data_IF_005837527051
#
_entry.id   IF_005837527051
#
_cell.length_a   1.000
_cell.length_b   1.000
_cell.length_c   1.000
_cell.angle_alpha   90.00
_cell.angle_beta   90.00
_cell.angle_gamma   90.00
#
_symmetry.space_group_name_H-M   'P 1'
#
loop_
_entity.id
_entity.type
_entity.pdbx_description
1 polymer ?
#
# COMPACT_ATOMS: atom_id res chain seq x y z
N UNK A 1 1.80 -11.67 49.32
CA UNK A 1 1.08 -11.90 47.74
C UNK A 1 1.52 -11.07 47.05
N UNK A 2 2.56 -12.20 46.20
CA UNK A 2 3.11 -11.24 44.82
C UNK A 2 2.65 -11.63 43.76
N UNK A 3 2.58 -10.73 43.01
CA UNK A 3 1.54 -11.11 41.79
C UNK A 3 2.91 -10.99 40.34
N UNK A 4 3.02 -11.67 39.68
CA UNK A 4 4.31 -11.95 38.82
C UNK A 4 3.26 -11.70 37.66
N UNK A 5 3.36 -10.43 36.84
CA UNK A 5 2.47 -10.62 35.36
C UNK A 5 3.85 -10.99 34.42
N UNK A 6 4.12 -12.06 33.48
CA UNK A 6 4.88 -12.47 31.96
C UNK A 6 4.70 -10.99 30.86
N UNK A 7 5.75 -10.72 30.24
CA UNK A 7 6.17 -10.49 28.94
C UNK A 7 7.21 -10.52 28.47
N UNK A 8 7.94 -11.46 28.06
CA UNK A 8 9.15 -11.76 27.30
C UNK A 8 9.24 -12.12 26.08
N UNK A 9 8.76 -11.93 24.66
CA UNK A 9 8.62 -12.90 23.57
C UNK A 9 9.91 -12.12 22.35
N UNK A 10 10.85 -12.27 23.05
CA UNK A 10 12.08 -11.86 21.63
C UNK A 10 11.84 -12.85 20.57
N UNK A 11 11.88 -12.14 19.38
CA UNK A 11 12.49 -13.22 18.15
C UNK A 11 11.57 -13.70 16.98
N UNK A 12 11.93 -12.94 15.85
CA UNK A 12 11.84 -13.95 14.91
C UNK A 12 11.06 -14.95 14.12
N UNK A 13 10.27 -14.48 13.44
CA UNK A 13 10.18 -15.17 11.75
C UNK A 13 10.05 -14.25 10.71
N UNK A 14 11.40 -14.26 10.20
CA UNK A 14 11.10 -13.64 8.39
C UNK A 14 10.97 -14.90 8.08
N UNK A 15 9.77 -15.25 7.15
CA UNK A 15 9.40 -16.42 6.38
C UNK A 15 8.30 -15.83 5.27
N UNK A 16 8.90 -14.78 4.15
CA UNK A 16 7.92 -14.94 2.79
C UNK A 16 9.34 -15.59 2.43
N UNK A 17 8.64 -17.04 2.09
CA UNK A 17 9.08 -17.57 0.75
C UNK A 17 8.45 -17.18 -0.45
N UNK A 18 9.17 -16.73 -1.47
CA UNK A 18 8.44 -17.59 -2.95
C UNK A 18 9.57 -17.40 -3.69
N UNK A 19 10.09 -18.21 -3.95
CA UNK A 19 10.81 -18.53 -5.56
C UNK A 19 10.00 -17.82 -6.84
N UNK A 20 10.73 -16.75 -7.49
CA UNK A 20 10.75 -16.72 -9.03
C UNK A 20 11.85 -16.43 -9.74
N UNK A 21 12.31 -17.21 -9.81
CA UNK A 21 13.48 -17.06 -11.03
C UNK A 21 12.30 -16.44 -12.87
N UNK A 22 12.51 -15.97 -13.43
CA UNK A 22 12.60 -15.33 -14.59
C UNK A 22 13.65 -14.48 -15.24
N UNK A 23 14.33 -15.00 -15.77
CA UNK A 23 15.53 -14.92 -17.24
C UNK A 23 13.97 -13.95 -17.95
N UNK A 24 14.16 -13.11 -18.99
CA UNK A 24 13.77 -12.27 -20.16
C UNK A 24 13.51 -10.91 -20.53
N UNK A 25 14.65 -10.68 -20.38
CA UNK A 25 14.42 -9.06 -21.54
C UNK A 25 13.65 -9.61 -23.04
N UNK A 26 12.38 -9.16 -22.74
CA UNK A 26 11.73 -8.52 -24.03
C UNK A 26 11.49 -7.16 -24.10
N UNK A 27 11.89 -6.70 -25.52
CA UNK A 27 11.29 -5.71 -25.50
C UNK A 27 9.82 -5.26 -25.87
N UNK A 28 9.74 -4.84 -24.61
CA UNK A 28 7.87 -4.93 -24.11
C UNK A 28 7.26 -3.51 -24.94
N UNK A 29 7.11 -3.98 -26.38
CA UNK A 29 6.10 -2.81 -26.90
C UNK A 29 5.03 -1.89 -26.36
N UNK A 30 5.55 -0.24 -26.81
CA UNK A 30 4.35 0.10 -25.59
C UNK A 30 3.15 0.50 -25.51
N UNK A 31 3.22 -0.55 -24.75
CA UNK A 31 1.88 -1.22 -23.54
C UNK A 31 1.02 -0.11 -23.39
N UNK A 32 -0.51 0.47 -23.89
CA UNK A 32 -0.83 1.35 -23.34
C UNK A 32 -0.99 1.09 -21.80
N UNK A 33 -0.63 1.61 -20.87
CA UNK A 33 -0.79 1.08 -19.79
C UNK A 33 -2.27 1.06 -19.62
N UNK A 34 -2.76 -0.17 -18.68
CA UNK A 34 -4.52 -0.16 -18.66
C UNK A 34 -4.60 0.82 -17.48
N UNK A 35 -5.85 1.17 -17.42
CA UNK A 35 -6.00 2.10 -16.52
C UNK A 35 -5.98 1.56 -14.95
N UNK A 36 -5.51 2.17 -13.98
CA UNK A 36 -5.72 2.28 -12.85
C UNK A 36 -7.14 1.14 -11.90
N UNK A 37 -6.42 0.36 -11.76
CA UNK A 37 -7.59 -0.25 -11.02
C UNK A 37 -7.82 -0.11 -9.87
N UNK A 38 -9.11 -0.22 -9.11
CA UNK A 38 -10.19 0.28 -8.01
C UNK A 38 -9.43 -0.36 -7.15
N UNK A 39 -8.50 -1.31 -7.19
CA UNK A 39 -7.71 -1.87 -5.80
C UNK A 39 -6.02 -1.52 -5.66
N UNK A 40 -5.98 -0.63 -6.68
CA UNK A 40 -4.98 0.64 -6.18
C UNK A 40 -5.39 2.01 -5.97
N UNK A 41 -6.10 1.96 -6.39
CA UNK A 41 -6.88 3.33 -6.15
C UNK A 41 -7.60 3.43 -4.55
N UNK A 42 -8.01 2.42 -3.79
CA UNK A 42 -8.17 2.06 -2.67
C UNK A 42 -7.09 2.07 -1.84
N UNK A 43 -6.34 1.29 -1.80
CA UNK A 43 -4.95 0.94 -1.19
C UNK A 43 -4.30 2.54 -1.49
N UNK A 44 -4.24 3.64 -2.07
CA UNK A 44 -3.82 4.71 -2.13
C UNK A 44 -4.71 5.74 -1.85
N UNK A 45 -6.01 5.71 -1.72
CA UNK A 45 -7.14 6.53 -1.23
C UNK A 45 -6.83 6.23 0.69
N UNK A 46 -6.64 4.92 0.94
CA UNK A 46 -6.16 5.19 2.51
C UNK A 46 -4.99 5.28 3.30
N UNK A 47 -4.06 5.44 1.89
CA UNK A 47 -2.76 5.95 2.31
C UNK A 47 -2.93 7.73 2.63
N UNK A 48 -3.88 8.21 1.81
CA UNK A 48 -4.15 9.88 1.49
C UNK A 48 -5.07 10.38 2.85
N UNK A 49 -6.18 9.27 3.31
CA UNK A 49 -6.66 9.10 4.51
C UNK A 49 -5.85 8.97 5.85
N UNK A 50 -4.96 8.11 5.68
CA UNK A 50 -4.07 8.00 7.17
C UNK A 50 -2.91 9.04 7.54
N UNK A 51 -2.61 10.01 5.62
CA UNK A 51 -1.38 10.94 6.09
C UNK A 51 -2.74 12.18 6.57
N UNK A 52 -4.20 12.18 5.82
CA UNK A 52 -4.73 13.27 6.18
C UNK A 52 -5.15 13.34 7.80
N UNK A 53 -5.47 11.99 8.40
CA UNK A 53 -5.42 11.99 9.88
C UNK A 53 -4.43 12.00 10.94
N UNK A 54 -3.39 11.77 10.09
CA UNK A 54 -1.79 11.92 10.98
C UNK A 54 -1.86 12.89 11.30
N UNK A 55 -2.42 14.44 10.29
CA UNK A 55 -2.03 15.75 9.92
C UNK A 55 -3.29 16.50 10.79
N UNK A 56 -4.15 15.84 11.18
CA UNK A 56 -5.14 16.81 11.30
C UNK A 56 -6.12 17.33 10.86
N UNK A 57 -6.24 17.00 9.38
CA UNK A 57 -6.79 17.60 8.32
C UNK A 57 -8.26 17.07 7.87
N UNK A 58 -8.76 18.13 7.70
CA UNK A 58 -10.34 17.68 7.58
C UNK A 58 -10.19 17.30 5.72
N UNK A 59 -11.54 16.12 6.05
CA UNK A 59 -11.64 15.99 4.58
C UNK A 59 -12.36 14.45 4.53
N UNK A 60 -12.98 14.49 3.43
CA UNK A 60 -13.57 12.89 2.96
C UNK A 60 -13.33 11.84 2.46
N UNK A 61 -13.73 10.84 2.72
CA UNK A 61 -13.21 9.45 2.02
C UNK A 61 -13.43 9.63 0.28
N UNK A 62 -14.34 10.40 0.24
CA UNK A 62 -14.52 10.60 -1.48
C UNK A 62 -13.55 11.65 -2.08
N UNK A 63 -12.94 12.63 -0.86
CA UNK A 63 -11.98 13.70 -1.95
C UNK A 63 -10.95 13.00 -1.87
N UNK A 64 -10.44 12.00 -0.48
CA UNK A 64 -8.98 11.26 -0.64
C UNK A 64 -9.15 9.95 -1.83
N UNK A 65 -10.25 9.71 -2.34
CA UNK A 65 -10.64 8.81 -3.67
C UNK A 65 -10.20 9.15 -4.70
N UNK A 66 -10.62 10.79 -5.11
CA UNK A 66 -10.39 11.06 -6.14
C UNK A 66 -8.93 11.76 -6.27
N UNK A 67 -8.46 12.40 -5.08
CA UNK A 67 -7.10 12.44 -5.10
C UNK A 67 -6.54 10.83 -5.33
N UNK A 68 -6.74 9.78 -5.10
CA UNK A 68 -6.09 8.46 -5.56
C UNK A 68 -5.78 8.25 -6.98
N UNK A 69 -7.23 8.97 -7.59
CA UNK A 69 -7.23 8.48 -8.69
C UNK A 69 -6.66 9.45 -9.87
N UNK A 70 -6.70 10.40 -9.30
CA UNK A 70 -6.11 11.38 -10.07
C UNK A 70 -4.76 10.98 -9.68
N UNK A 71 -3.27 10.69 -8.65
CA UNK A 71 -2.32 10.44 -8.46
C UNK A 71 -1.82 9.65 -9.78
N UNK A 72 -2.44 8.40 -9.58
CA UNK A 72 -2.65 7.27 -10.35
C UNK A 72 -2.44 7.47 -11.77
N UNK A 73 -3.83 8.30 -12.16
CA UNK A 73 -3.62 8.68 -13.57
C UNK A 73 -2.81 9.04 -13.96
N UNK A 74 -1.35 10.55 -12.97
CA UNK A 74 -0.82 11.35 -13.76
C UNK A 74 0.34 11.00 -13.14
N UNK A 75 0.56 10.15 -12.12
CA UNK A 75 1.90 9.14 -11.94
C UNK A 75 2.47 8.28 -12.51
N UNK A 76 2.12 8.39 -13.60
CA UNK A 76 2.03 7.61 -14.86
C UNK A 76 2.86 7.60 -16.38
#
# INVERSE_FOLDING_TARGET
MATKRTSKTTGVEAKKSSTAKKTGQQPRAASRKPAPTEEEIRRKAEEIYHDRVAKGIYGTAEDDWHQAEKQLKNAR
#
